data_IF_284116869755
#
_entry.id   IF_284116869755
#
_cell.length_a   1.000
_cell.length_b   1.000
_cell.length_c   1.000
_cell.angle_alpha   90.00
_cell.angle_beta   90.00
_cell.angle_gamma   90.00
#
_symmetry.space_group_name_H-M   'P 1'
#
loop_
_entity.id
_entity.type
_entity.pdbx_description
1 polymer ?
#
# COMPACT_ATOMS: atom_id res chain seq x y z
N UNK A 1 -41.96 9.07 -6.38
CA UNK A 1 -42.85 8.83 -5.87
C UNK A 1 -44.42 8.91 -5.50
N UNK A 2 -44.47 10.15 -4.58
CA UNK A 2 -45.67 10.60 -4.43
C UNK A 2 -46.79 11.09 -5.62
N UNK A 3 -46.59 11.84 -6.56
CA UNK A 3 -46.90 12.28 -7.98
C UNK A 3 -47.96 11.01 -8.72
N UNK A 4 -47.40 10.02 -8.20
CA UNK A 4 -48.38 8.40 -8.84
C UNK A 4 -49.81 8.22 -8.54
N UNK A 5 -49.87 8.44 -7.07
CA UNK A 5 -50.89 8.44 -5.95
C UNK A 5 -51.60 9.28 -5.64
N UNK A 6 -51.15 10.89 -6.53
CA UNK A 6 -51.91 12.29 -6.58
C UNK A 6 -52.81 11.69 -8.16
N UNK A 7 -52.39 11.74 -8.99
CA UNK A 7 -53.04 11.12 -10.42
C UNK A 7 -53.91 9.77 -10.50
N UNK A 8 -53.46 9.01 -9.54
CA UNK A 8 -54.54 8.04 -9.16
C UNK A 8 -55.79 8.31 -8.59
N UNK A 9 -56.21 8.91 -7.39
CA UNK A 9 -56.66 10.13 -6.59
C UNK A 9 -57.67 10.30 -7.69
N UNK A 10 -57.13 11.41 -8.52
CA UNK A 10 -58.07 12.01 -9.47
C UNK A 10 -58.86 11.13 -10.78
N UNK A 11 -58.19 10.29 -11.03
CA UNK A 11 -58.77 9.42 -11.61
C UNK A 11 -60.32 8.57 -11.08
N UNK A 12 -59.82 8.07 -9.92
CA UNK A 12 -61.06 8.00 -9.44
C UNK A 12 -62.10 8.59 -8.70
N UNK A 13 -61.80 10.25 -8.60
CA UNK A 13 -62.72 11.06 -8.30
C UNK A 13 -63.30 11.55 -9.78
N UNK A 14 -62.88 11.36 -10.70
CA UNK A 14 -63.34 11.52 -12.24
C UNK A 14 -64.22 10.79 -12.69
N UNK A 15 -64.20 9.13 -12.21
CA UNK A 15 -65.16 7.62 -12.30
C UNK A 15 -66.30 7.71 -11.39
N UNK A 16 -65.91 8.16 -9.89
CA UNK A 16 -67.08 8.55 -9.51
C UNK A 16 -67.89 9.25 -9.53
N UNK A 17 -67.83 10.73 -10.47
CA UNK A 17 -68.42 11.73 -10.87
C UNK A 17 -69.23 11.45 -12.26
N UNK A 18 -68.82 10.53 -13.01
CA UNK A 18 -69.54 10.07 -14.21
C UNK A 18 -70.17 8.92 -13.61
N UNK A 19 -69.95 8.27 -12.73
CA UNK A 19 -70.78 7.05 -12.46
C UNK A 19 -72.30 8.19 -12.01
N UNK A 20 -71.93 8.80 -10.79
CA UNK A 20 -73.35 9.53 -10.22
C UNK A 20 -73.49 10.57 -11.60
N UNK A 21 -73.08 11.16 -12.34
CA UNK A 21 -73.47 11.64 -13.71
C UNK A 21 -74.46 10.76 -14.29
N UNK A 22 -74.20 9.32 -14.62
CA UNK A 22 -74.93 8.47 -15.61
C UNK A 22 -76.28 8.21 -14.55
N UNK A 23 -75.68 7.90 -13.67
CA UNK A 23 -77.22 7.24 -12.52
C UNK A 23 -77.93 8.56 -12.54
N UNK A 24 -77.91 9.71 -12.39
CA UNK A 24 -78.90 10.82 -12.46
C UNK A 24 -79.46 10.87 -13.78
N UNK A 25 -78.66 10.22 -14.97
CA UNK A 25 -79.44 10.73 -16.07
C UNK A 25 -80.59 9.39 -16.33
N UNK A 26 -79.96 7.94 -15.87
CA UNK A 26 -80.68 7.31 -16.05
C UNK A 26 -82.31 7.47 -15.08
N UNK A 27 -81.89 7.79 -13.91
CA UNK A 27 -83.36 8.12 -12.84
C UNK A 27 -83.86 9.23 -13.70
N UNK A 28 -83.41 10.42 -13.91
CA UNK A 28 -84.40 11.81 -14.92
C UNK A 28 -84.85 10.61 -15.99
N UNK A 29 -84.85 9.86 -16.91
CA UNK A 29 -84.79 8.97 -17.89
C UNK A 29 -86.07 8.41 -17.67
N UNK A 30 -85.87 7.42 -16.38
CA UNK A 30 -86.57 6.70 -15.68
C UNK A 30 -88.50 7.69 -15.16
N UNK A 31 -87.77 8.73 -14.66
CA UNK A 31 -89.22 9.77 -14.20
C UNK A 31 -89.79 10.09 -15.40
N UNK A 32 -88.90 10.41 -16.67
CA UNK A 32 -89.48 10.74 -17.98
C UNK A 32 -90.48 9.62 -18.41
N UNK A 33 -90.19 8.15 -18.48
CA UNK A 33 -91.50 7.08 -19.37
C UNK A 33 -92.36 6.76 -18.51
N UNK A 34 -92.19 7.30 -17.35
CA UNK A 34 -93.53 6.69 -16.02
C UNK A 34 -94.57 7.95 -16.18
N UNK A 35 -93.76 9.73 -16.55
CA UNK A 35 -94.45 10.66 -16.29
C UNK A 35 -95.38 10.77 -17.97
N UNK A 36 -94.67 9.82 -18.53
CA UNK A 36 -94.98 9.72 -20.55
C UNK A 36 -96.42 9.11 -20.45
N UNK A 37 -95.96 7.84 -19.38
CA UNK A 37 -97.03 6.54 -19.19
C UNK A 37 -98.16 6.52 -18.62
N UNK A 38 -98.01 7.59 -18.03
CA UNK A 38 -99.14 8.22 -16.95
C UNK A 38 -99.99 8.87 -17.59
N UNK A 39 -99.34 9.88 -18.20
CA UNK A 39 -99.99 11.42 -19.24
C UNK A 39 -100.76 10.42 -20.53
N UNK A 40 -100.21 8.90 -21.56
CA UNK A 40 -101.21 8.41 -21.86
C UNK A 40 -102.17 7.79 -21.18
N UNK A 41 -102.43 7.09 -19.92
CA UNK A 41 -102.93 6.28 -19.23
C UNK A 41 -104.42 7.56 -19.08
N UNK A 42 -103.65 8.51 -18.58
CA UNK A 42 -104.73 10.03 -18.38
C UNK A 42 -105.20 10.39 -19.36
N UNK A 43 -105.00 10.32 -20.59
CA UNK A 43 -105.85 10.81 -22.13
C UNK A 43 -106.60 9.36 -22.59
N UNK A 44 -105.77 8.05 -22.09
CA UNK A 44 -106.78 6.60 -22.66
C UNK A 44 -108.28 6.92 -21.78
N UNK A 45 -108.16 6.96 -20.44
CA UNK A 45 -109.03 7.16 -19.50
C UNK A 45 -110.38 8.32 -20.26
N UNK A 46 -109.47 9.48 -20.77
CA UNK A 46 -110.37 11.02 -21.12
C UNK A 46 -111.60 10.05 -22.22
N UNK A 47 -110.58 10.11 -22.87
CA UNK A 47 -110.81 8.92 -24.53
C UNK A 47 -112.43 7.65 -23.79
N UNK A 48 -112.01 7.24 -23.00
CA UNK A 48 -113.06 5.68 -22.33
C UNK A 48 -113.90 6.72 -21.95
N UNK A 49 -113.50 7.99 -21.39
CA UNK A 49 -115.08 8.67 -20.46
C UNK A 49 -116.07 9.12 -21.65
N UNK A 50 -115.47 9.41 -22.70
CA UNK A 50 -116.15 9.94 -24.13
C UNK A 50 -117.43 9.38 -24.73
N UNK A 51 -116.27 7.70 -24.86
CA UNK A 51 -117.42 6.70 -25.62
C UNK A 51 -118.52 5.90 -24.58
N UNK A 52 -117.79 5.85 -23.17
CA UNK A 52 -119.05 5.91 -22.27
C UNK A 52 -120.42 6.82 -22.06
N UNK A 53 -119.61 7.71 -22.49
CA UNK A 53 -121.26 8.56 -22.61
C UNK A 53 -121.92 8.71 -23.97
N UNK A 54 -121.37 8.24 -25.31
CA UNK A 54 -121.69 8.16 -26.92
C UNK A 54 -122.60 6.26 -26.44
N UNK A 55 -122.18 6.16 -25.56
CA UNK A 55 -122.77 4.59 -25.86
C UNK A 55 -124.08 4.46 -24.70
N UNK A 56 -124.18 5.83 -23.68
CA UNK A 56 -125.66 5.41 -23.15
C UNK A 56 -126.20 6.59 -24.29
N UNK A 57 -126.19 7.76 -24.66
CA UNK A 57 -127.10 7.97 -25.51
C UNK A 57 -127.50 7.24 -26.57
N UNK A 58 -126.38 6.72 -27.25
CA UNK A 58 -126.95 5.33 -28.76
C UNK A 58 -128.38 4.23 -27.21
N UNK A 59 -128.08 4.20 -26.86
CA UNK A 59 -128.83 3.11 -25.96
C UNK A 59 -129.88 4.00 -25.09
N UNK A 60 -130.27 5.27 -24.94
CA UNK A 60 -131.45 5.91 -24.87
C UNK A 60 -132.33 6.16 -26.20
N UNK A 61 -131.53 6.21 -27.50
CA UNK A 61 -132.34 6.50 -28.73
C UNK A 61 -132.82 4.81 -29.48
N UNK A 62 -131.87 4.24 -29.04
CA UNK A 62 -132.35 2.02 -29.67
C UNK A 62 -133.78 2.16 -28.53
N UNK A 63 -133.94 2.71 -27.33
CA UNK A 63 -135.07 2.81 -26.69
C UNK A 63 -136.71 3.31 -26.65
N UNK A 64 -135.51 4.42 -27.67
CA UNK A 64 -136.83 5.12 -28.04
C UNK A 64 -137.48 4.54 -29.62
N UNK A 65 -136.26 4.28 -30.53
CA UNK A 65 -136.56 3.57 -31.70
C UNK A 65 -137.16 2.11 -31.16
N UNK A 66 -137.49 1.67 -30.15
CA UNK A 66 -137.86 -0.05 -30.10
C UNK A 66 -139.49 0.65 -29.63
N UNK A 67 -139.50 1.61 -29.91
CA UNK A 67 -141.06 2.26 -29.48
C UNK A 67 -142.14 2.46 -30.51
N UNK A 68 -141.30 2.42 -31.79
CA UNK A 68 -142.12 3.04 -32.88
C UNK A 68 -142.08 1.99 -34.12
N UNK A 69 -141.74 0.99 -33.97
CA UNK A 69 -141.56 -0.07 -34.89
C UNK A 69 -142.92 -1.16 -34.92
N UNK A 70 -143.97 -1.83 -34.65
CA UNK A 70 -145.11 -1.94 -35.48
C UNK A 70 -146.40 -1.78 -35.80
N UNK A 71 -146.81 -1.93 -36.96
CA UNK A 71 -148.44 -2.26 -37.55
C UNK A 71 -148.55 -1.98 -38.91
N UNK A 72 -148.82 -2.97 -39.88
CA UNK A 72 -149.47 -2.86 -40.99
C UNK A 72 -149.52 -2.92 -42.33
N UNK A 73 -149.83 -4.02 -43.31
CA UNK A 73 -150.50 -3.93 -44.79
C UNK A 73 -151.26 -4.47 -45.44
N UNK A 74 -152.16 -5.02 -46.73
CA UNK A 74 -151.41 -5.25 -48.16
C UNK A 74 -152.08 -5.17 -49.24
N UNK A 75 -151.94 -5.44 -50.35
CA UNK A 75 -152.61 -6.16 -51.39
C UNK A 75 -154.10 -6.14 -52.32
N UNK A 76 -153.78 -6.93 -53.53
CA UNK A 76 -155.10 -7.35 -54.71
C UNK A 76 -156.11 -6.26 -55.57
N UNK A 77 -156.51 -6.73 -56.93
CA UNK A 77 -156.38 -7.08 -57.77
C UNK A 77 -157.72 -7.92 -59.12
N UNK A 78 -157.88 -8.03 -60.23
CA UNK A 78 -159.29 -8.99 -61.00
C UNK A 78 -159.51 -8.02 -62.29
N UNK A 79 -159.82 -8.67 -63.19
CA UNK A 79 -160.68 -9.93 -63.79
C UNK A 79 -161.65 -9.37 -64.88
N UNK A 80 -161.90 -10.56 -65.95
CA UNK A 80 -163.33 -11.10 -67.04
C UNK A 80 -163.41 -10.30 -68.20
N UNK A 81 -164.50 -10.88 -69.02
CA UNK A 81 -164.68 -11.79 -69.61
C UNK A 81 -165.30 -12.03 -71.14
N UNK A 82 -165.75 -12.72 -72.41
CA UNK A 82 -167.04 -12.97 -73.21
C UNK A 82 -167.28 -12.41 -74.67
N UNK A 83 -167.45 -12.96 -75.77
CA UNK A 83 -168.37 -13.54 -76.32
C UNK A 83 -170.00 -13.77 -76.90
N UNK A 84 -170.65 -14.43 -77.57
CA UNK A 84 -170.99 -15.49 -78.68
C UNK A 84 -171.64 -15.39 -80.11
N UNK A 85 -171.97 -16.59 -80.33
CA UNK A 85 -172.95 -17.00 -81.81
C UNK A 85 -172.30 -16.74 -83.40
N UNK A 86 -173.55 -17.50 -84.24
CA UNK A 86 -173.06 -18.35 -85.42
C UNK A 86 -173.73 -18.26 -86.40
N UNK A 87 -172.95 -19.19 -87.69
CA UNK A 87 -173.40 -18.96 -89.23
C UNK A 87 -173.42 -18.10 -89.98
N UNK A 88 -173.53 -16.91 -89.91
CA UNK A 88 -173.46 -15.71 -91.05
C UNK A 88 -171.95 -15.23 -90.63
N UNK A 89 -172.37 -15.73 -88.89
CA UNK A 89 -171.03 -15.79 -88.36
C UNK A 89 -169.74 -17.26 -88.52
N UNK A 90 -169.87 -17.92 -89.34
CA UNK A 90 -169.06 -18.86 -90.14
C UNK A 90 -167.87 -18.05 -91.53
N UNK A 91 -168.59 -17.28 -92.00
CA UNK A 91 -168.15 -16.85 -93.21
C UNK A 91 -167.07 -15.69 -92.69
N UNK A 92 -167.58 -14.96 -91.36
CA UNK A 92 -166.99 -13.92 -90.62
C UNK A 92 -166.29 -13.89 -89.67
N UNK A 93 -166.09 -15.76 -89.38
CA UNK A 93 -164.90 -16.49 -88.61
C UNK A 93 -164.46 -16.75 -89.45
N UNK A 94 -164.49 -16.83 -90.61
CA UNK A 94 -163.35 -17.26 -91.83
C UNK A 94 -162.23 -16.09 -91.89
N UNK A 95 -163.20 -15.10 -92.21
CA UNK A 95 -162.53 -13.77 -92.16
C UNK A 95 -161.79 -13.52 -91.22
N UNK A 96 -162.01 -13.18 -90.07
CA UNK A 96 -161.31 -13.51 -88.52
C UNK A 96 -160.86 -13.96 -88.32
N UNK A 97 -160.93 -15.18 -88.81
CA UNK A 97 -159.74 -16.76 -88.45
C UNK A 97 -158.31 -16.15 -89.70
N UNK A 98 -158.93 -15.79 -90.75
CA UNK A 98 -157.67 -15.28 -91.39
C UNK A 98 -156.67 -13.68 -90.87
N UNK A 99 -157.52 -13.38 -90.83
CA UNK A 99 -156.98 -11.73 -90.19
C UNK A 99 -156.25 -12.08 -88.74
N UNK A 100 -157.09 -12.87 -87.40
CA UNK A 100 -156.28 -12.91 -86.81
C UNK A 100 -155.24 -14.34 -86.78
N UNK A 101 -154.97 -14.99 -87.75
CA UNK A 101 -154.08 -15.88 -88.21
C UNK A 101 -152.67 -15.44 -88.97
N UNK A 102 -153.69 -14.38 -89.68
CA UNK A 102 -152.47 -13.07 -90.07
C UNK A 102 -151.84 -12.58 -88.93
N UNK A 103 -152.57 -11.63 -88.18
CA UNK A 103 -151.80 -11.17 -87.14
C UNK A 103 -151.25 -11.95 -86.20
N UNK A 104 -151.56 -13.20 -85.78
CA UNK A 104 -150.72 -14.23 -85.23
C UNK A 104 -149.76 -14.45 -85.46
N UNK A 105 -149.42 -14.51 -87.28
CA UNK A 105 -148.18 -14.63 -87.37
C UNK A 105 -147.02 -13.54 -87.52
N UNK A 106 -147.86 -12.30 -87.85
CA UNK A 106 -147.23 -10.82 -87.74
C UNK A 106 -146.97 -11.04 -86.20
N UNK A 107 -147.78 -11.44 -84.96
CA UNK A 107 -147.22 -11.35 -83.69
C UNK A 107 -145.87 -12.57 -83.38
N UNK A 108 -146.27 -13.60 -84.02
CA UNK A 108 -144.96 -14.38 -83.98
C UNK A 108 -144.01 -14.11 -84.65
N UNK A 109 -143.91 -13.63 -85.52
CA UNK A 109 -142.37 -12.85 -86.33
C UNK A 109 -141.59 -11.66 -85.73
N UNK A 110 -143.16 -10.67 -84.68
CA UNK A 110 -142.75 -9.50 -84.18
C UNK A 110 -141.61 -10.35 -82.81
N UNK A 111 -142.19 -11.44 -81.92
CA UNK A 111 -141.71 -12.01 -80.77
C UNK A 111 -140.67 -12.85 -81.49
N UNK A 112 -140.32 -13.66 -82.43
CA UNK A 112 -139.48 -14.35 -82.87
C UNK A 112 -138.20 -12.94 -83.13
N UNK A 113 -138.48 -11.93 -83.62
CA UNK A 113 -137.76 -10.53 -84.07
C UNK A 113 -137.02 -10.02 -82.67
N UNK A 114 -137.67 -10.09 -81.43
CA UNK A 114 -137.44 -9.81 -80.24
C UNK A 114 -136.84 -10.16 -79.30
N UNK A 115 -137.17 -11.93 -79.22
CA UNK A 115 -136.13 -13.06 -78.83
C UNK A 115 -135.12 -13.19 -79.53
N UNK A 116 -135.00 -12.69 -80.60
CA UNK A 116 -133.38 -12.69 -81.59
C UNK A 116 -132.66 -11.14 -81.10
N UNK A 117 -133.48 -10.13 -80.69
CA UNK A 117 -132.72 -9.31 -80.47
C UNK A 117 -132.19 -9.45 -78.75
N UNK A 118 -133.37 -9.84 -77.80
CA UNK A 118 -132.79 -10.17 -76.63
C UNK A 118 -131.41 -10.68 -76.65
N UNK A 119 -131.51 -12.00 -77.13
CA UNK A 119 -130.25 -13.16 -77.51
C UNK A 119 -129.31 -12.09 -77.87
N UNK A 120 -128.92 -11.71 -79.05
CA UNK A 120 -128.59 -10.22 -79.18
C UNK A 120 -127.57 -9.56 -78.30
N UNK A 121 -128.44 -9.27 -77.17
CA UNK A 121 -127.93 -8.46 -76.13
C UNK A 121 -127.43 -8.98 -75.33
N UNK A 122 -127.86 -10.26 -74.53
CA UNK A 122 -127.15 -11.26 -73.57
C UNK A 122 -126.50 -11.49 -74.37
N UNK A 123 -126.17 -11.85 -75.65
CA UNK A 123 -124.47 -11.87 -76.26
C UNK A 123 -123.42 -10.79 -76.05
N UNK A 124 -123.84 -9.98 -76.25
CA UNK A 124 -123.39 -8.72 -75.96
C UNK A 124 -122.59 -8.32 -75.11
N UNK A 125 -123.56 -8.22 -73.86
CA UNK A 125 -123.66 -7.89 -72.55
C UNK A 125 -122.59 -9.11 -71.94
N UNK A 126 -123.00 -10.37 -72.27
CA UNK A 126 -121.90 -11.12 -71.56
C UNK A 126 -120.43 -10.78 -71.88
N UNK A 127 -120.21 -10.58 -73.49
CA UNK A 127 -119.26 -9.97 -73.74
C UNK A 127 -118.32 -8.93 -73.21
N UNK A 128 -119.08 -8.10 -73.57
CA UNK A 128 -118.57 -7.08 -72.31
C UNK A 128 -118.80 -7.44 -70.82
N UNK A 129 -119.30 -7.81 -70.05
CA UNK A 129 -119.02 -8.04 -68.54
C UNK A 129 -117.62 -9.52 -68.72
N UNK A 130 -117.92 -10.50 -69.88
CA UNK A 130 -116.27 -10.91 -69.64
C UNK A 130 -114.97 -9.91 -70.11
N UNK A 131 -115.24 -9.16 -70.93
CA UNK A 131 -113.98 -8.65 -70.59
C UNK A 131 -113.87 -7.73 -69.85
N UNK A 132 -114.89 -6.81 -69.10
CA UNK A 132 -114.67 -5.59 -67.44
C UNK A 132 -114.04 -6.60 -66.76
N UNK A 133 -114.53 -7.85 -66.90
CA UNK A 133 -114.18 -9.05 -65.71
C UNK A 133 -112.40 -9.20 -65.44
N UNK A 134 -112.13 -9.42 -66.74
CA UNK A 134 -110.94 -9.61 -67.11
C UNK A 134 -109.81 -8.40 -66.97
N UNK A 135 -110.30 -7.61 -67.65
CA UNK A 135 -109.51 -6.37 -67.53
C UNK A 135 -109.65 -5.58 -65.85
N UNK A 136 -110.58 -6.22 -65.18
CA UNK A 136 -110.48 -5.75 -63.68
C UNK A 136 -109.86 -6.70 -62.67
N UNK A 137 -109.62 -8.31 -63.19
CA UNK A 137 -108.57 -9.16 -62.83
C UNK A 137 -107.22 -8.63 -62.83
N UNK A 138 -106.68 -8.31 -64.38
CA UNK A 138 -105.51 -7.61 -64.52
C UNK A 138 -105.55 -6.18 -64.10
N UNK A 139 -106.32 -5.26 -64.04
CA UNK A 139 -105.41 -4.47 -62.80
C UNK A 139 -105.29 -4.63 -60.93
N UNK A 140 -106.38 -5.87 -61.02
CA UNK A 140 -105.72 -6.59 -59.20
C UNK A 140 -104.19 -7.06 -59.69
N UNK A 141 -103.79 -8.01 -60.19
CA UNK A 141 -102.98 -8.48 -60.19
C UNK A 141 -101.51 -7.67 -60.49
N UNK A 142 -101.22 -6.17 -61.66
CA UNK A 142 -101.31 -5.33 -61.09
C UNK A 142 -101.07 -4.61 -60.48
N UNK A 143 -102.13 -4.37 -59.31
CA UNK A 143 -101.96 -3.47 -58.14
C UNK A 143 -101.32 -4.43 -56.82
N UNK A 144 -101.16 -5.90 -57.17
CA UNK A 144 -100.58 -6.64 -56.17
C UNK A 144 -99.34 -6.60 -56.13
N UNK A 145 -99.11 -6.48 -57.81
CA UNK A 145 -97.62 -6.34 -58.26
C UNK A 145 -97.03 -5.26 -57.42
N UNK A 146 -97.61 -4.40 -58.12
CA UNK A 146 -96.83 -2.63 -57.52
C UNK A 146 -96.84 -2.62 -55.89
N UNK A 147 -98.04 -3.37 -55.74
CA UNK A 147 -97.97 -3.33 -53.46
C UNK A 147 -97.07 -4.56 -53.25
N UNK A 148 -96.70 -5.26 -53.52
CA UNK A 148 -95.28 -6.06 -53.67
C UNK A 148 -93.92 -5.84 -53.94
N UNK A 149 -93.76 -4.76 -55.43
CA UNK A 149 -93.21 -3.72 -55.45
C UNK A 149 -92.73 -2.62 -54.36
N UNK A 150 -93.63 -2.47 -53.36
CA UNK A 150 -94.09 -1.19 -52.60
C UNK A 150 -92.99 -1.36 -51.53
N UNK A 151 -93.63 -2.90 -50.68
CA UNK A 151 -93.06 -3.76 -49.80
C UNK A 151 -91.83 -3.67 -50.28
N UNK A 152 -91.25 -4.44 -51.22
CA UNK A 152 -89.89 -4.62 -51.39
C UNK A 152 -89.07 -3.61 -51.59
N UNK A 153 -89.26 -1.99 -52.01
CA UNK A 153 -88.74 -0.78 -51.76
C UNK A 153 -88.66 -0.71 -50.50
N UNK A 154 -89.28 -0.36 -49.62
CA UNK A 154 -89.59 -0.50 -48.47
C UNK A 154 -88.50 -1.14 -47.17
N UNK A 155 -88.34 -2.17 -48.10
CA UNK A 155 -87.50 -2.76 -46.94
C UNK A 155 -86.14 -2.31 -47.21
N UNK A 156 -85.76 -2.24 -48.53
CA UNK A 156 -84.45 -1.82 -48.94
C UNK A 156 -84.10 -0.04 -48.43
N UNK A 157 -84.85 0.55 -48.48
CA UNK A 157 -85.04 1.80 -48.18
C UNK A 157 -84.98 1.90 -46.34
N UNK A 158 -85.40 1.06 -45.41
CA UNK A 158 -85.26 0.38 -44.02
C UNK A 158 -83.44 -0.13 -43.89
N UNK A 159 -83.31 -1.09 -44.89
CA UNK A 159 -81.68 -1.76 -44.67
C UNK A 159 -80.83 -0.74 -44.91
N UNK A 160 -80.83 0.26 -45.80
CA UNK A 160 -79.64 0.94 -46.47
C UNK A 160 -79.69 2.15 -45.38
N UNK A 161 -80.91 2.51 -44.74
CA UNK A 161 -80.78 3.47 -43.38
C UNK A 161 -80.20 2.73 -42.37
N UNK A 162 -80.44 1.55 -42.60
CA UNK A 162 -79.49 1.11 -40.71
C UNK A 162 -78.30 0.73 -41.12
N UNK A 163 -77.55 0.45 -42.40
CA UNK A 163 -76.19 0.61 -43.15
C UNK A 163 -75.88 1.56 -43.37
N UNK A 164 -76.18 2.60 -43.30
CA UNK A 164 -76.21 4.37 -43.13
C UNK A 164 -75.73 4.88 -41.29
N UNK A 165 -76.60 4.20 -40.77
CA UNK A 165 -76.55 4.67 -39.25
C UNK A 165 -75.59 4.02 -38.81
N UNK A 166 -75.28 2.90 -39.49
CA UNK A 166 -73.59 1.73 -38.87
C UNK A 166 -72.72 2.84 -38.98
N UNK A 167 -72.54 2.49 -40.62
CA UNK A 167 -71.22 3.53 -40.89
C UNK A 167 -71.25 4.95 -39.93
N UNK A 168 -72.20 5.66 -39.90
CA UNK A 168 -72.19 6.87 -38.98
C UNK A 168 -71.60 6.85 -37.34
N UNK A 169 -71.94 5.32 -37.16
CA UNK A 169 -71.49 5.37 -35.92
C UNK A 169 -69.89 5.08 -35.99
N UNK A 170 -69.61 3.94 -36.63
CA UNK A 170 -68.07 3.64 -36.98
C UNK A 170 -67.35 4.92 -37.66
N UNK A 171 -67.45 5.71 -38.84
CA UNK A 171 -66.49 6.90 -38.54
C UNK A 171 -66.78 7.76 -37.39
N UNK A 172 -67.72 7.75 -36.65
CA UNK A 172 -67.31 8.43 -35.36
C UNK A 172 -66.71 8.00 -34.18
N UNK A 173 -66.63 6.14 -33.94
CA UNK A 173 -65.62 5.74 -33.49
C UNK A 173 -64.11 5.69 -33.84
N UNK A 174 -64.20 5.57 -35.32
CA UNK A 174 -62.65 5.96 -35.73
C UNK A 174 -62.38 7.42 -35.62
N UNK A 175 -62.85 8.21 -35.67
CA UNK A 175 -62.64 9.85 -35.09
C UNK A 175 -61.89 9.92 -34.16
N UNK A 176 -63.13 9.20 -33.10
CA UNK A 176 -62.61 9.70 -31.70
C UNK A 176 -61.34 8.62 -31.34
N UNK A 177 -61.04 7.21 -31.90
CA UNK A 177 -59.71 6.76 -32.15
C UNK A 177 -58.27 7.49 -32.44
N UNK A 178 -58.79 8.31 -33.97
CA UNK A 178 -57.63 9.07 -34.63
C UNK A 178 -57.44 10.17 -33.29
N UNK A 179 -58.44 10.60 -32.82
CA UNK A 179 -58.36 11.90 -31.74
C UNK A 179 -57.66 11.72 -30.50
N UNK A 180 -57.53 10.50 -30.01
CA UNK A 180 -56.81 9.96 -28.73
C UNK A 180 -55.65 9.39 -29.07
N UNK A 181 -55.48 8.87 -30.39
CA UNK A 181 -53.98 9.19 -30.89
C UNK A 181 -53.33 10.09 -31.15
N UNK A 182 -54.06 11.01 -31.62
CA UNK A 182 -53.08 12.30 -31.68
C UNK A 182 -52.86 13.28 -30.28
N UNK A 183 -53.51 12.85 -29.65
CA UNK A 183 -53.60 13.46 -27.76
C UNK A 183 -52.37 12.83 -27.53
N UNK A 184 -52.02 11.73 -27.59
CA UNK A 184 -51.16 10.95 -27.38
C UNK A 184 -49.75 11.24 -28.15
N UNK A 185 -49.90 11.41 -29.18
CA UNK A 185 -48.68 11.83 -29.87
C UNK A 185 -48.12 13.07 -30.03
N UNK A 186 -49.23 14.29 -29.46
CA UNK A 186 -48.89 15.01 -28.75
C UNK A 186 -48.33 15.36 -27.50
N UNK A 187 -48.54 14.55 -26.71
CA UNK A 187 -48.24 14.38 -25.36
C UNK A 187 -46.61 13.93 -25.74
N UNK A 188 -46.24 12.52 -26.03
CA UNK A 188 -44.91 12.45 -26.42
C UNK A 188 -44.21 13.45 -27.39
N UNK A 189 -44.07 14.31 -28.28
CA UNK A 189 -44.16 15.41 -28.76
C UNK A 189 -43.45 16.51 -27.84
N UNK A 190 -44.43 16.33 -26.31
CA UNK A 190 -43.81 17.37 -25.72
C UNK A 190 -42.91 17.02 -24.52
N UNK A 191 -43.12 15.69 -24.33
CA UNK A 191 -42.00 15.21 -23.62
C UNK A 191 -40.69 15.00 -24.39
N UNK A 192 -40.25 14.90 -25.71
CA UNK A 192 -39.18 14.99 -26.85
C UNK A 192 -38.89 16.14 -26.55
N UNK A 193 -39.86 16.89 -26.77
CA UNK A 193 -39.02 18.36 -26.90
C UNK A 193 -38.67 19.09 -25.28
N UNK A 194 -38.92 18.37 -24.12
CA UNK A 194 -38.55 19.01 -22.94
C UNK A 194 -37.13 18.40 -22.98
N UNK A 195 -37.07 17.08 -23.16
CA UNK A 195 -35.61 16.28 -23.55
C UNK A 195 -35.06 16.90 -24.25
N UNK A 196 -35.16 17.32 -25.46
CA UNK A 196 -34.48 18.38 -26.33
C UNK A 196 -34.13 19.55 -25.74
N UNK A 197 -34.54 20.22 -24.52
CA UNK A 197 -34.37 21.14 -24.18
C UNK A 197 -33.15 21.24 -22.99
N UNK A 198 -33.52 20.04 -21.97
CA UNK A 198 -32.53 19.51 -21.15
C UNK A 198 -30.92 19.00 -21.98
N UNK A 199 -30.97 18.40 -23.07
CA UNK A 199 -30.16 18.11 -23.60
C UNK A 199 -28.80 19.05 -23.44
N UNK A 200 -29.09 20.23 -23.92
CA UNK A 200 -27.83 21.42 -23.89
C UNK A 200 -27.10 21.61 -22.20
N UNK A 201 -28.24 21.18 -21.63
CA UNK A 201 -27.18 21.40 -19.64
C UNK A 201 -26.91 20.35 -19.42
N UNK A 202 -26.97 18.86 -19.76
CA UNK A 202 -26.71 17.58 -19.78
C UNK A 202 -25.20 17.90 -20.33
N UNK A 203 -24.89 18.24 -21.71
CA UNK A 203 -23.78 18.85 -22.55
C UNK A 203 -22.68 19.64 -21.76
N UNK A 204 -23.29 20.68 -21.29
CA UNK A 204 -22.70 21.79 -20.57
C UNK A 204 -21.87 21.14 -18.93
N UNK A 205 -23.08 20.38 -18.38
CA UNK A 205 -22.78 19.17 -17.38
C UNK A 205 -21.51 18.32 -17.65
N UNK A 206 -21.71 17.81 -18.74
CA UNK A 206 -20.62 16.57 -19.38
C UNK A 206 -19.06 17.14 -19.76
N UNK A 207 -19.36 18.37 -20.68
CA UNK A 207 -18.00 19.31 -20.55
C UNK A 207 -17.00 19.72 -19.28
N UNK A 208 -17.78 20.42 -18.33
CA UNK A 208 -17.40 20.47 -17.40
C UNK A 208 -16.80 19.36 -16.05
N UNK A 209 -17.24 18.30 -16.37
CA UNK A 209 -17.01 17.45 -15.74
C UNK A 209 -15.31 16.95 -16.61
N UNK A 210 -15.52 16.77 -18.30
CA UNK A 210 -14.18 16.97 -18.59
C UNK A 210 -12.79 17.41 -18.38
N UNK A 211 -12.94 19.04 -18.32
CA UNK A 211 -12.28 20.09 -17.76
C UNK A 211 -11.85 19.44 -16.27
N UNK A 212 -12.73 19.31 -15.53
CA UNK A 212 -12.42 19.29 -14.23
C UNK A 212 -11.71 17.56 -14.46
N UNK A 213 -11.76 16.87 -14.72
CA UNK A 213 -10.97 15.76 -15.03
C UNK A 213 -9.57 16.13 -15.80
N UNK A 214 -9.24 16.84 -16.56
CA UNK A 214 -8.01 17.41 -17.27
C UNK A 214 -7.16 18.42 -16.26
N UNK A 215 -7.83 19.40 -15.55
CA UNK A 215 -7.66 19.87 -14.20
C UNK A 215 -6.31 19.31 -13.13
N UNK A 216 -7.20 17.77 -12.75
CA UNK A 216 -6.63 16.82 -11.98
C UNK A 216 -5.59 16.40 -12.32
N UNK A 217 -5.45 15.75 -13.88
CA UNK A 217 -4.39 15.42 -14.33
C UNK A 217 -3.85 16.32 -14.76
N UNK A 218 -3.53 17.24 -14.94
CA UNK A 218 -2.74 18.30 -15.17
C UNK A 218 -1.92 18.49 -13.76
N UNK A 219 -2.46 18.66 -12.35
CA UNK A 219 -2.00 18.74 -11.27
C UNK A 219 -1.19 17.79 -10.69
N UNK A 220 -1.85 16.19 -11.44
CA UNK A 220 -1.22 14.95 -11.17
C UNK A 220 0.20 14.97 -11.65
N UNK A 221 0.15 15.49 -12.99
CA UNK A 221 1.34 15.21 -14.03
C UNK A 221 2.55 16.42 -13.25
N UNK A 222 2.03 17.13 -13.07
CA UNK A 222 3.13 18.57 -12.55
C UNK A 222 3.89 18.16 -11.20
N UNK A 223 2.49 17.68 -10.26
CA UNK A 223 3.34 16.61 -8.95
C UNK A 223 4.27 15.65 -9.38
N UNK A 224 4.01 15.17 -10.33
CA UNK A 224 4.67 14.04 -10.69
C UNK A 224 6.39 14.31 -10.96
N UNK A 225 5.98 15.46 -12.73
CA UNK A 225 7.35 16.21 -12.63
C UNK A 225 7.96 16.91 -11.56
N UNK A 226 7.63 17.39 -10.81
CA UNK A 226 8.11 17.97 -9.47
C UNK A 226 8.66 17.27 -8.52
N UNK A 227 8.37 16.17 -8.27
CA UNK A 227 8.99 14.82 -7.32
C UNK A 227 9.66 14.52 -7.89
N UNK A 228 9.82 14.12 -9.51
CA UNK A 228 11.13 13.56 -10.23
C UNK A 228 12.42 14.27 -10.41
N UNK A 229 11.96 15.88 -10.63
CA UNK A 229 12.98 17.00 -10.25
C UNK A 229 13.26 17.35 -9.32
N UNK A 230 12.44 16.61 -8.23
CA UNK A 230 13.78 16.81 -6.89
C UNK A 230 14.44 15.55 -6.59
N UNK A 231 13.81 14.79 -6.38
CA UNK A 231 14.60 13.15 -6.63
C UNK A 231 16.17 12.93 -7.69
N UNK A 232 16.04 13.94 -9.18
CA UNK A 232 17.18 14.47 -9.45
C UNK A 232 18.29 15.74 -8.62
N UNK A 233 17.67 16.53 -8.60
CA UNK A 233 18.37 17.39 -7.70
C UNK A 233 19.03 16.56 -6.29
N UNK A 234 18.36 15.83 -5.68
CA UNK A 234 18.90 15.03 -4.59
C UNK A 234 19.94 13.95 -4.83
N UNK A 235 19.61 13.05 -6.20
CA UNK A 235 20.48 12.49 -6.88
C UNK A 235 21.99 13.03 -7.14
N UNK A 236 21.70 14.05 -7.75
CA UNK A 236 22.90 15.44 -8.07
C UNK A 236 23.24 15.38 -6.68
N UNK A 237 22.69 15.94 -5.88
CA UNK A 237 23.51 16.43 -4.99
C UNK A 237 24.49 15.23 -3.71
N UNK A 238 23.58 14.23 -3.65
CA UNK A 238 24.02 13.02 -3.46
C UNK A 238 25.65 12.25 -4.41
N UNK A 239 25.62 12.50 -5.24
CA UNK A 239 26.70 12.18 -6.82
C UNK A 239 27.47 13.03 -5.73
N UNK A 240 27.27 14.48 -6.22
CA UNK A 240 28.43 15.59 -5.50
C UNK A 240 29.20 15.34 -4.03
N UNK A 241 28.22 14.75 -2.82
CA UNK A 241 28.72 14.48 -1.65
C UNK A 241 30.13 13.17 -1.65
N UNK A 242 29.13 12.43 -2.37
CA UNK A 242 29.92 11.11 -2.78
C UNK A 242 31.58 10.90 -3.48
N UNK A 243 31.88 12.09 -4.55
CA UNK A 243 32.75 12.86 -5.03
C UNK A 243 33.71 13.42 -3.97
N UNK A 244 33.08 14.19 -3.01
CA UNK A 244 33.97 14.85 -2.15
C UNK A 244 34.39 14.26 -0.83
N UNK A 245 33.56 13.25 -1.22
CA UNK A 245 34.15 12.18 0.63
C UNK A 245 35.28 11.09 -0.42
N UNK A 246 34.65 10.89 -1.30
CA UNK A 246 36.39 10.19 -2.16
C UNK A 246 37.26 10.89 -2.26
N UNK A 247 37.16 12.39 -2.91
CA UNK A 247 38.98 13.13 -2.62
C UNK A 247 38.79 13.11 -0.97
N UNK A 248 38.11 13.21 -0.20
CA UNK A 248 38.51 13.36 1.50
C UNK A 248 39.58 11.68 1.93
N UNK A 249 38.65 10.91 1.17
CA UNK A 249 39.68 9.28 1.38
C UNK A 249 40.64 9.19 0.93
N UNK A 250 40.84 10.37 -0.65
CA UNK A 250 42.30 10.04 -1.16
C UNK A 250 43.07 10.96 -0.47
N UNK A 251 42.80 11.87 0.07
CA UNK A 251 43.88 12.85 0.62
C UNK A 251 43.99 12.05 2.29
N UNK A 252 43.14 11.60 2.29
CA UNK A 252 43.54 10.71 3.91
C UNK A 252 44.82 9.81 3.92
N UNK A 253 44.27 9.22 2.37
CA UNK A 253 45.69 7.92 2.30
C UNK A 253 46.75 8.40 1.85
N UNK A 254 46.96 9.32 1.42
CA UNK A 254 47.97 10.39 0.72
C UNK A 254 48.42 11.12 2.52
N UNK A 255 47.76 11.39 3.49
CA UNK A 255 48.32 11.39 4.55
C UNK A 255 49.10 10.75 5.32
N UNK A 256 48.05 9.32 4.93
CA UNK A 256 48.36 7.95 5.84
C UNK A 256 50.12 7.25 5.21
N UNK A 257 49.88 7.42 3.63
CA UNK A 257 50.64 6.93 3.37
C UNK A 257 52.02 7.60 4.26
N UNK A 258 52.65 9.16 3.50
CA UNK A 258 53.32 10.07 4.20
C UNK A 258 53.97 9.76 5.74
N UNK A 259 52.78 9.88 6.47
CA UNK A 259 53.04 9.34 7.61
C UNK A 259 53.59 8.44 8.08
N UNK A 260 53.54 6.72 7.32
CA UNK A 260 54.00 5.69 7.07
C UNK A 260 55.37 6.02 6.80
N UNK A 261 56.03 6.11 5.93
CA UNK A 261 56.99 6.62 5.13
C UNK A 261 58.01 7.29 6.27
N UNK A 262 57.21 8.31 7.03
CA UNK A 262 57.71 9.06 7.75
C UNK A 262 58.27 8.21 9.02
N UNK A 263 57.22 7.28 9.60
CA UNK A 263 57.34 6.74 10.98
C UNK A 263 58.32 5.65 10.72
N UNK A 264 58.64 4.83 9.26
CA UNK A 264 60.00 3.68 8.77
C UNK A 264 60.86 5.02 8.67
N UNK A 265 61.14 5.75 8.15
CA UNK A 265 62.06 6.86 8.03
C UNK A 265 63.13 6.88 9.95
N UNK A 266 61.84 7.13 10.55
CA UNK A 266 62.11 7.24 11.98
C UNK A 266 62.26 6.13 13.05
N UNK A 267 61.67 5.02 12.53
CA UNK A 267 62.50 3.62 13.30
C UNK A 267 63.67 3.27 12.51
N UNK A 268 63.90 3.42 11.22
CA UNK A 268 65.73 3.06 11.16
C UNK A 268 66.55 4.05 11.37
N UNK A 269 66.12 5.61 12.37
CA UNK A 269 66.94 6.54 12.21
C UNK A 269 67.20 6.37 14.02
N UNK A 270 66.27 5.20 14.50
CA UNK A 270 66.13 4.80 16.26
C UNK A 270 66.82 3.70 16.23
N UNK A 271 67.28 3.11 14.93
CA UNK A 271 67.87 1.57 14.72
C UNK A 271 69.65 2.17 14.34
N UNK A 272 69.71 3.19 13.90
CA UNK A 272 70.51 3.46 13.31
C UNK A 272 71.36 4.20 14.35
N UNK A 273 70.55 5.05 15.48
CA UNK A 273 70.94 5.86 16.95
C UNK A 273 71.21 4.06 18.26
N UNK A 274 70.37 3.52 18.02
CA UNK A 274 71.01 2.02 19.24
C UNK A 274 71.64 1.34 18.82
N UNK A 275 72.14 1.10 17.52
CA UNK A 275 73.31 0.44 16.95
C UNK A 275 74.99 1.13 17.16
N UNK A 276 74.67 2.32 16.86
CA UNK A 276 75.49 3.47 17.29
C UNK A 276 75.94 3.30 19.22
N UNK A 277 74.99 3.54 19.94
CA UNK A 277 74.69 3.51 21.19
C UNK A 277 75.65 1.61 21.29
N UNK A 278 75.08 1.02 21.03
CA UNK A 278 75.33 -0.58 21.26
C UNK A 278 77.05 -0.89 21.05
N UNK A 279 77.36 0.22 19.82
CA UNK A 279 78.95 -0.14 19.62
C UNK A 279 79.95 0.80 20.18
N UNK A 280 79.29 2.20 20.74
CA UNK A 280 79.97 3.17 21.95
C UNK A 280 80.02 2.37 23.27
N UNK A 281 78.53 1.60 23.65
CA UNK A 281 78.66 0.84 25.18
C UNK A 281 80.00 -0.52 24.82
N UNK A 282 79.94 -1.17 23.76
CA UNK A 282 81.36 -2.24 23.57
C UNK A 282 82.31 -1.27 23.23
N UNK A 283 82.58 -0.18 22.90
CA UNK A 283 84.22 0.49 22.69
C UNK A 283 84.45 1.02 24.29
N UNK A 284 83.46 1.07 25.27
CA UNK A 284 83.59 1.77 26.38
C UNK A 284 83.92 1.11 27.43
N UNK A 285 83.13 -0.26 27.42
CA UNK A 285 83.13 -1.63 28.32
C UNK A 285 84.82 -2.25 27.66
N UNK A 286 85.16 -2.40 26.64
CA UNK A 286 86.95 -2.79 25.37
C UNK A 286 87.67 -1.41 26.87
N UNK A 287 87.79 -0.43 26.67
CA UNK A 287 88.18 0.85 27.47
C UNK A 287 88.50 0.58 28.56
N UNK A 288 87.27 0.54 29.47
CA UNK A 288 87.48 -0.33 30.80
C UNK A 288 88.04 -1.60 31.30
N UNK A 289 87.76 -2.82 30.61
CA UNK A 289 88.75 -3.59 30.57
C UNK A 289 89.98 -3.68 30.07
N UNK A 290 90.53 -2.52 29.28
CA UNK A 290 91.79 -2.23 29.28
C UNK A 290 92.05 -0.96 30.50
N UNK A 291 91.51 -0.55 30.98
CA UNK A 291 91.86 0.44 32.62
C UNK A 291 92.03 -0.33 33.63
N UNK A 292 91.64 -1.43 33.51
CA UNK A 292 91.10 -2.33 34.45
C UNK A 292 92.73 -3.46 34.61
N UNK A 293 93.17 -3.99 33.53
CA UNK A 293 94.38 -4.23 33.35
C UNK A 293 95.78 -3.50 33.42
N UNK A 294 95.46 -2.18 33.05
CA UNK A 294 96.53 -1.53 33.24
C UNK A 294 96.25 -0.51 34.81
N UNK A 295 95.30 -0.81 35.57
CA UNK A 295 95.51 -0.56 37.00
C UNK A 295 95.76 -1.92 37.83
N UNK A 296 95.40 -3.28 37.28
CA UNK A 296 95.93 -4.22 38.09
C UNK A 296 97.49 -4.37 37.70
N UNK A 297 98.30 -4.02 36.63
CA UNK A 297 99.73 -3.98 36.29
C UNK A 297 100.67 -2.82 37.40
N UNK A 298 99.54 -1.11 37.65
CA UNK A 298 99.69 -0.46 38.51
C UNK A 298 100.29 -1.21 40.02
N UNK A 299 99.11 -1.43 40.20
CA UNK A 299 99.06 -2.25 41.93
C UNK A 299 99.67 -3.55 41.66
N UNK A 300 100.26 -4.45 40.94
CA UNK A 300 101.38 -5.24 40.85
C UNK A 300 102.67 -4.43 41.15
N UNK A 301 103.08 -3.39 40.48
CA UNK A 301 104.53 -2.83 40.54
C UNK A 301 104.34 -1.79 41.52
N UNK A 302 103.30 -1.73 42.33
CA UNK A 302 103.14 -0.55 43.54
C UNK A 302 103.36 -1.85 44.91
N UNK A 303 102.87 -2.84 44.82
CA UNK A 303 103.23 -4.21 45.75
C UNK A 303 104.33 -4.71 45.43
N UNK A 304 105.09 -4.92 44.28
CA UNK A 304 106.09 -4.89 44.14
C UNK A 304 107.64 -3.54 44.76
N UNK A 305 107.05 -2.90 44.36
CA UNK A 305 107.62 -1.25 44.91
C UNK A 305 107.72 -1.28 46.39
N UNK A 306 106.51 -1.36 46.74
CA UNK A 306 106.23 -1.53 48.59
C UNK A 306 107.20 -3.07 48.94
N UNK A 307 107.31 -4.24 48.66
CA UNK A 307 108.38 -4.90 48.53
C UNK A 307 109.73 -4.70 49.05
N UNK A 308 110.41 -4.07 47.57
CA UNK A 308 111.66 -3.48 47.95
C UNK A 308 111.78 -2.13 48.72
N UNK A 309 110.53 -1.84 49.32
CA UNK A 309 110.64 -0.35 50.28
C UNK A 309 110.42 -1.24 51.54
N UNK A 310 110.39 -2.55 51.50
CA UNK A 310 110.58 -3.04 53.23
C UNK A 310 111.41 -3.97 53.20
N UNK A 311 112.42 -4.74 51.87
CA UNK A 311 113.61 -5.16 51.85
C UNK A 311 114.76 -4.01 52.12
N UNK A 312 114.82 -2.67 51.54
CA UNK A 312 115.47 -1.74 51.75
C UNK A 312 115.54 -1.11 53.37
N UNK A 313 114.22 -1.21 54.10
CA UNK A 313 113.93 -0.73 55.51
C UNK A 313 114.70 -2.10 56.24
N UNK A 314 114.10 -3.22 55.96
CA UNK A 314 115.11 -3.92 57.02
C UNK A 314 116.84 -4.01 56.34
N UNK A 315 117.07 -4.04 55.74
CA UNK A 315 118.61 -3.52 55.01
C UNK A 315 119.17 -2.43 55.52
N UNK A 316 118.03 -1.70 56.02
CA UNK A 316 118.54 -0.56 56.87
C UNK A 316 118.51 -0.75 58.04
N UNK A 317 117.72 -1.51 58.93
CA UNK A 317 117.90 -1.81 60.06
C UNK A 317 118.96 -2.86 60.45
N UNK A 318 119.22 -3.47 59.23
CA UNK A 318 121.14 -4.27 59.18
C UNK A 318 121.88 -3.59 59.32
N UNK A 319 122.22 -2.46 58.66
CA UNK A 319 123.11 -1.27 58.66
C UNK A 319 123.21 -0.81 59.85
N UNK A 320 122.07 -0.34 60.53
CA UNK A 320 122.33 -0.11 61.67
C UNK A 320 122.24 -0.40 63.00
N UNK A 321 122.44 -1.84 63.30
CA UNK A 321 123.00 -3.35 63.78
C UNK A 321 124.21 -3.42 63.63
N UNK A 322 124.53 -3.43 62.49
CA UNK A 322 126.24 -3.69 62.23
C UNK A 322 127.12 -2.16 62.98
N UNK A 323 126.30 -1.00 62.67
CA UNK A 323 126.59 0.34 63.04
C UNK A 323 127.41 -0.14 65.13
N UNK A 324 125.63 -0.45 65.22
CA UNK A 324 126.16 -0.39 66.53
C UNK A 324 126.74 -1.56 67.60
N UNK A 325 127.43 -2.48 66.66
CA UNK A 325 128.42 -3.62 67.04
C UNK A 325 129.73 -2.96 66.48
N UNK A 326 129.96 -2.21 65.66
CA UNK A 326 131.17 -1.16 65.20
C UNK A 326 131.96 -0.42 66.15
N UNK A 327 130.47 0.39 66.77
CA UNK A 327 130.79 1.37 68.25
C UNK A 327 131.19 0.51 69.40
N UNK A 328 130.46 -0.58 69.55
CA UNK A 328 130.69 -1.12 70.88
C UNK A 328 132.11 -1.91 70.49
N UNK A 329 132.58 -2.47 69.85
CA UNK A 329 134.28 -3.16 69.38
C UNK A 329 135.07 -1.89 69.35
N UNK A 330 134.90 -0.25 68.96
CA UNK A 330 135.81 0.51 69.19
C UNK A 330 135.80 0.88 70.83
N UNK A 331 134.93 0.73 71.48
CA UNK A 331 134.94 1.50 72.81
C UNK A 331 135.26 0.15 73.41
N UNK A 332 135.69 -1.26 73.30
CA UNK A 332 136.18 -1.80 73.73
C UNK A 332 137.70 -1.99 73.77
N UNK A 333 137.70 -1.39 72.55
CA UNK A 333 139.30 -1.55 72.38
C UNK A 333 139.63 0.39 72.98
N UNK A 334 139.41 1.15 73.00
CA UNK A 334 139.79 2.66 73.94
C UNK A 334 139.76 1.78 74.99
N UNK A 335 138.62 1.35 75.39
CA UNK A 335 138.89 1.05 77.23
C UNK A 335 140.23 -0.05 77.51
N UNK A 336 140.37 -0.73 76.45
CA UNK A 336 141.78 -1.63 76.30
C UNK A 336 142.83 -0.89 76.33
N UNK A 337 143.05 0.29 75.55
CA UNK A 337 144.24 0.99 75.17
C UNK A 337 144.27 2.12 76.62
N UNK A 338 143.58 2.63 77.11
CA UNK A 338 143.35 2.94 78.59
C UNK A 338 144.06 1.84 79.33
N UNK A 339 143.79 0.95 79.64
CA UNK A 339 144.24 -0.18 80.70
C UNK A 339 145.81 -0.93 80.13
N UNK A 340 146.14 -0.22 79.16
CA UNK A 340 147.89 -0.43 78.98
C UNK A 340 148.43 0.78 79.33
N UNK A 341 148.10 1.92 78.94
CA UNK A 341 148.31 3.14 79.32
C UNK A 341 148.70 3.42 80.81
N UNK A 342 147.64 2.81 81.58
CA UNK A 342 147.75 2.56 83.25
C UNK A 342 148.49 1.84 83.61
N UNK A 343 149.33 0.77 83.13
CA UNK A 343 150.15 -0.18 83.24
C UNK A 343 151.64 0.37 83.18
N UNK A 344 151.58 1.09 81.88
CA UNK A 344 152.84 1.96 81.48
C UNK A 344 152.90 2.95 82.47
N UNK A 345 152.24 3.05 82.64
CA UNK A 345 152.51 4.80 83.71
C UNK A 345 152.96 4.31 85.35
N UNK A 346 152.39 2.81 86.02
CA UNK A 346 152.92 2.13 86.70
C UNK A 346 154.21 1.45 86.86
N UNK A 347 154.79 0.79 85.27
CA UNK A 347 156.06 0.24 85.62
C UNK A 347 157.00 1.86 85.38
N UNK A 348 156.87 2.84 84.72
CA UNK A 348 157.73 4.12 85.15
C UNK A 348 157.49 4.26 86.61
N UNK A 349 156.53 4.16 87.30
CA UNK A 349 156.66 5.09 88.75
C UNK A 349 157.37 3.88 89.76
N UNK A 350 157.51 2.46 89.47
CA UNK A 350 158.42 1.30 89.94
C UNK A 350 160.07 1.54 89.17
N UNK A 351 159.94 2.05 88.38
CA UNK A 351 161.68 2.26 87.68
C UNK A 351 162.02 3.29 88.03
N UNK A 352 161.15 4.55 88.37
CA UNK A 352 161.81 5.64 89.24
C UNK A 352 162.05 5.29 90.87
N UNK A 353 161.27 4.19 91.57
CA UNK A 353 161.84 3.96 92.86
C UNK A 353 163.01 3.53 92.70
N UNK A 354 163.26 2.43 91.97
CA UNK A 354 164.24 0.98 91.92
C UNK A 354 165.60 2.33 91.11
N UNK A 355 165.05 3.20 90.46
CA UNK A 355 166.70 4.21 89.97
C UNK A 355 167.34 4.72 91.56
N UNK A 356 166.22 5.40 92.58
CA UNK A 356 166.62 6.06 93.26
C UNK A 356 167.32 5.26 95.00
N UNK A 357 166.35 4.09 94.80
CA UNK A 357 167.44 2.80 95.93
C UNK A 357 169.14 2.61 95.22
N UNK A 358 169.20 2.54 93.89
CA UNK A 358 170.33 2.52 93.18
C UNK A 358 171.11 3.63 93.83
N UNK A 359 171.24 5.01 93.38
CA UNK A 359 171.40 5.67 94.00
C UNK A 359 171.89 5.98 95.15
N UNK A 360 171.20 5.69 95.87
CA UNK A 360 171.28 5.81 98.01
C UNK A 360 172.30 4.14 97.96
N UNK A 361 172.32 3.29 97.03
CA UNK A 361 173.66 2.40 97.70
C UNK A 361 174.37 2.96 97.19
N UNK A 362 174.58 3.49 96.08
CA UNK A 362 176.04 3.91 95.69
C UNK A 362 176.97 5.41 96.45
N UNK A 363 175.95 6.22 96.41
CA UNK A 363 176.85 7.34 97.16
C UNK A 363 176.39 6.29 99.28
N UNK A 364 175.84 5.51 99.77
CA UNK A 364 176.54 4.86 100.76
C UNK A 364 177.76 3.99 100.83
N UNK A 365 178.02 3.49 99.68
CA UNK A 365 179.44 2.84 99.34
C UNK A 365 180.52 3.51 98.85
N UNK A 366 180.25 4.69 98.35
CA UNK A 366 181.33 5.77 98.33
C UNK A 366 181.75 6.56 99.93
N UNK A 367 180.77 6.31 100.66
CA UNK A 367 181.04 6.87 101.99
C UNK A 367 181.63 5.58 102.92
N UNK A 368 182.38 4.84 102.26
CA UNK A 368 183.44 3.53 102.58
C UNK A 368 184.43 3.64 102.31
N UNK A 369 184.86 4.41 101.17
CA UNK A 369 185.54 3.97 99.90
C UNK A 369 185.96 2.58 98.99
N UNK A 370 184.88 2.06 98.92
CA UNK A 370 184.33 0.74 97.95
C UNK A 370 183.79 1.31 96.67
N UNK A 371 184.40 0.79 95.67
CA UNK A 371 183.36 1.45 94.51
C UNK A 371 182.62 0.15 93.75
N UNK A 372 180.83 0.40 93.32
CA UNK A 372 180.47 -0.84 93.19
C UNK A 372 180.99 -1.44 92.16
N UNK A 373 181.99 -0.90 91.01
CA UNK A 373 182.61 -1.61 90.00
C UNK A 373 183.16 -2.95 89.85
N UNK A 374 183.92 -3.10 91.69
CA UNK A 374 184.76 -4.48 91.79
C UNK A 374 183.72 -5.62 92.33
N UNK A 375 181.98 -5.31 92.48
CA UNK A 375 181.41 -6.19 92.73
C UNK A 375 180.56 -7.29 91.79
N UNK A 376 180.26 -6.43 90.50
CA UNK A 376 179.38 -7.03 89.15
C UNK A 376 180.65 -7.75 88.26
N UNK A 377 181.22 -8.91 88.77
CA UNK A 377 182.17 -9.54 88.24
C UNK A 377 182.11 -11.33 88.25
N UNK A 378 180.83 -11.72 88.65
CA UNK A 378 180.51 -13.53 88.48
C UNK A 378 179.28 -13.31 88.01
N UNK A 379 178.53 -13.93 87.07
CA UNK A 379 177.67 -15.05 86.87
C UNK A 379 176.44 -14.33 86.25
N UNK A 380 175.92 -14.13 85.22
CA UNK A 380 175.51 -15.32 84.46
C UNK A 380 174.04 -15.65 85.03
N UNK A 381 172.74 -15.77 84.55
CA UNK A 381 172.20 -15.95 82.82
C UNK A 381 171.13 -16.55 82.93
N UNK A 382 170.31 -16.56 81.58
CA UNK A 382 169.30 -17.80 81.28
C UNK A 382 168.07 -16.97 80.72
N UNK A 383 167.58 -17.80 79.73
CA UNK A 383 166.67 -17.99 78.60
C UNK A 383 165.31 -18.54 78.66
N UNK A 384 164.22 -18.14 78.09
CA UNK A 384 163.29 -19.51 77.49
C UNK A 384 162.47 -19.06 76.65
N UNK A 385 161.57 -19.60 75.44
CA UNK A 385 160.81 -18.87 74.49
C UNK A 385 159.76 -19.67 74.45
N UNK A 386 157.90 -19.05 73.44
CA UNK A 386 157.66 -19.86 73.34
C UNK A 386 156.12 -18.97 72.96
N UNK A 387 155.02 -19.66 72.46
CA UNK A 387 154.62 -20.86 71.11
C UNK A 387 153.44 -20.82 70.53
N UNK A 388 153.12 -20.59 69.40
CA UNK A 388 152.30 -21.41 68.50
C UNK A 388 150.33 -20.77 68.42
N UNK A 389 149.87 -20.90 67.69
CA UNK A 389 149.10 -21.43 66.78
C UNK A 389 146.95 -21.76 67.07
N UNK A 390 146.54 -21.25 66.47
CA UNK A 390 145.75 -22.31 66.31
C UNK A 390 144.51 -21.56 64.93
N UNK A 391 143.79 -22.24 64.31
CA UNK A 391 143.29 -22.09 63.10
C UNK A 391 141.54 -22.82 63.39
N UNK A 392 140.50 -22.40 61.98
CA UNK A 392 140.03 -23.40 61.91
C UNK A 392 138.18 -23.13 61.80
N UNK A 393 137.74 -23.65 60.25
CA UNK A 393 136.72 -24.37 59.79
C UNK A 393 135.03 -23.29 60.33
N UNK A 394 133.92 -23.37 59.37
CA UNK A 394 133.47 -23.88 58.16
C UNK A 394 132.04 -24.02 58.07
N UNK A 395 131.48 -24.98 56.62
CA UNK A 395 129.96 -25.00 56.45
C UNK A 395 128.84 -24.00 56.70
N UNK A 396 128.45 -23.85 55.39
CA UNK A 396 127.75 -25.01 53.93
C UNK A 396 126.82 -26.00 54.70
N UNK A 397 125.74 -26.59 54.51
CA UNK A 397 124.90 -26.20 52.51
C UNK A 397 123.77 -25.25 53.23
N UNK A 398 122.49 -25.66 52.44
CA UNK A 398 122.27 -26.05 50.83
C UNK A 398 121.49 -25.45 50.33
N UNK A 399 120.76 -26.40 49.30
CA UNK A 399 119.47 -25.86 48.17
C UNK A 399 118.81 -26.80 47.48
N UNK A 400 117.58 -26.62 47.01
CA UNK A 400 116.60 -26.57 45.90
C UNK A 400 115.90 -26.17 45.26
N UNK A 401 115.23 -26.54 44.61
CA UNK A 401 114.27 -25.57 43.61
C UNK A 401 112.88 -26.11 43.14
N UNK A 402 111.88 -24.68 43.04
CA UNK A 402 110.95 -24.97 41.73
C UNK A 402 109.40 -25.15 42.26
N UNK A 403 109.05 -25.15 41.39
CA UNK A 403 106.81 -24.86 41.06
C UNK A 403 106.67 -25.22 39.54
N UNK A 404 105.11 -25.14 38.87
CA UNK A 404 104.18 -24.59 39.77
C UNK A 404 102.86 -25.17 39.28
N UNK A 405 101.73 -24.62 39.35
CA UNK A 405 100.17 -24.54 39.05
C UNK A 405 99.45 -26.10 39.12
N UNK A 406 98.19 -26.10 38.67
CA UNK A 406 96.99 -25.63 38.40
C UNK A 406 95.75 -26.02 39.32
N UNK A 407 94.25 -26.12 38.67
CA UNK A 407 93.51 -25.45 37.89
C UNK A 407 91.84 -25.21 38.72
N UNK A 408 91.18 -24.43 37.42
CA UNK A 408 89.87 -24.56 37.49
C UNK A 408 89.13 -23.99 38.95
N UNK A 409 87.83 -23.33 38.63
CA UNK A 409 86.68 -23.79 39.05
C UNK A 409 85.49 -22.79 38.51
N UNK A 410 84.50 -24.04 38.11
CA UNK A 410 83.46 -23.60 37.42
C UNK A 410 81.93 -23.90 38.12
N UNK A 411 80.82 -23.01 38.07
CA UNK A 411 79.62 -23.49 37.65
C UNK A 411 78.66 -22.59 38.36
N UNK A 412 77.01 -22.51 37.30
CA UNK A 412 76.30 -21.19 37.05
C UNK A 412 75.17 -21.30 37.88
N UNK A 413 74.61 -20.52 38.46
CA UNK A 413 73.36 -20.62 38.36
C UNK A 413 72.15 -19.54 38.10
N UNK A 414 71.19 -20.49 37.36
CA UNK A 414 69.75 -19.62 36.42
C UNK A 414 68.89 -20.17 36.63
N UNK A 415 67.78 -19.58 36.90
CA UNK A 415 66.44 -19.64 37.77
C UNK A 415 65.31 -19.47 36.64
N UNK A 416 64.69 -20.23 36.52
CA UNK A 416 63.00 -20.88 36.28
C UNK A 416 62.45 -19.13 36.42
N UNK A 417 61.69 -19.81 35.34
CA UNK A 417 59.99 -19.33 35.83
C UNK A 417 59.25 -19.05 34.49
N UNK A 418 57.98 -19.83 34.59
CA UNK A 418 57.18 -19.40 33.04
C UNK A 418 55.42 -19.51 33.77
N UNK A 419 54.81 -18.92 32.96
CA UNK A 419 53.10 -18.88 33.45
C UNK A 419 53.00 -17.10 33.28
N UNK A 420 51.42 -17.25 32.70
CA UNK A 420 50.54 -17.62 32.20
C UNK A 420 48.97 -16.88 31.87
N UNK A 421 48.90 -16.61 31.34
CA UNK A 421 47.41 -16.52 30.84
C UNK A 421 46.69 -15.04 31.65
N UNK A 422 45.42 -14.64 30.84
CA UNK A 422 44.42 -14.23 31.27
C UNK A 422 43.24 -13.36 29.94
N UNK A 423 41.98 -13.92 29.61
CA UNK A 423 40.98 -13.57 29.41
C UNK A 423 40.92 -12.50 28.01
N UNK A 424 39.93 -13.35 26.95
CA UNK A 424 38.58 -13.09 26.68
C UNK A 424 37.90 -11.83 26.43
N UNK A 425 37.14 -11.76 25.71
CA UNK A 425 35.78 -10.86 25.25
C UNK A 425 35.10 -11.84 24.23
N UNK A 426 33.62 -11.41 24.45
CA UNK A 426 33.17 -12.04 22.96
C UNK A 426 32.30 -10.81 22.82
N UNK A 427 31.70 -10.91 21.29
CA UNK A 427 30.64 -10.34 20.96
C UNK A 427 29.53 -11.26 20.10
N UNK A 428 28.26 -11.73 20.12
CA UNK A 428 27.18 -11.92 18.72
C UNK A 428 26.77 -10.23 18.73
N UNK A 429 26.47 -10.66 17.15
CA UNK A 429 25.25 -9.90 16.43
C UNK A 429 24.30 -10.72 15.08
N UNK A 430 22.98 -10.84 15.95
CA UNK A 430 22.17 -11.54 15.39
C UNK A 430 20.97 -10.87 14.91
N UNK A 431 20.89 -9.48 13.67
CA UNK A 431 19.86 -8.66 13.38
C UNK A 431 19.78 -8.94 11.80
N UNK A 432 19.19 -8.79 11.03
CA UNK A 432 18.08 -9.38 10.48
C UNK A 432 16.70 -8.08 10.07
N UNK A 433 16.09 -8.15 9.10
CA UNK A 433 14.91 -7.17 9.01
C UNK A 433 15.31 -5.67 8.32
N UNK A 434 14.34 -5.58 7.34
CA UNK A 434 13.76 -4.61 6.41
C UNK A 434 14.92 -4.61 5.44
#
# INVERSE_FOLDING_TARGET
>A
MSTLSANARKQQEADVERLVKCRLRSEIEARKSVESTMKRAVQEARELKKELVLLRQEKEELRLAARKHAVSAPDNGGKDLNQPDKRAVVLKLREKIQTLSARNNELESSTNELQQQISKLEDQNAKVVGQLTADLEEKERKTNALQDELKKSKHVVDETKRKCQKMIKEKREEAQRALQENEQLARCAKTLQAQLVLLPQLKKQLERAKEKRADVVEVWQKKLEQRDQAFLREEEMSKQKLVESAAQVADLTNEKQYLQTRLEELEIKLSDIDDKHQTQLQHEARRLVKLESTTAELEEKLLAAEAAAREAEQAGIEARKIQEQETRLRQIAEDAADAVEVRAEKAERELAQAQMQLNNLEDALKARGVTFGYLLKQHTSVSVPGRATSSSTNNKTNSTLRKPLSTTRQTATKTKAHRSNRSVIRNNEDERDQ
#
